data_IF_812613926669
#
_entry.id   IF_812613926669
#
_cell.length_a   1.000
_cell.length_b   1.000
_cell.length_c   1.000
_cell.angle_alpha   90.00
_cell.angle_beta   90.00
_cell.angle_gamma   90.00
#
_symmetry.space_group_name_H-M   'P 1'
#
loop_
_entity.id
_entity.type
_entity.pdbx_description
1 polymer ?
#
# COMPACT_ATOMS: atom_id res chain seq x y z
N UNK A 1 28.01 7.80 6.25
CA UNK A 1 28.58 6.72 6.92
C UNK A 1 27.76 5.99 7.87
N UNK A 2 28.44 4.75 8.27
CA UNK A 2 27.84 3.42 9.01
C UNK A 2 28.45 3.76 10.54
N UNK A 3 28.00 4.02 11.57
CA UNK A 3 28.59 3.94 12.71
C UNK A 3 27.97 3.04 13.51
N UNK A 4 28.52 1.97 14.51
CA UNK A 4 28.09 0.81 15.48
C UNK A 4 29.35 0.13 16.09
N UNK A 5 29.15 -0.59 17.01
CA UNK A 5 30.12 -0.73 17.93
C UNK A 5 30.48 -2.63 17.44
N UNK A 6 31.47 -2.65 17.63
CA UNK A 6 31.81 -4.33 16.94
C UNK A 6 31.47 -5.12 18.75
N UNK A 7 30.96 -6.17 18.35
CA UNK A 7 31.21 -6.98 16.80
C UNK A 7 29.60 -6.56 15.80
N UNK A 8 29.59 -6.28 15.24
CA UNK A 8 28.57 -5.77 14.07
C UNK A 8 28.35 -6.74 13.18
N UNK A 9 27.51 -7.25 12.61
CA UNK A 9 26.74 -7.12 11.23
C UNK A 9 26.87 -6.59 10.23
N UNK A 10 27.14 -7.03 8.69
CA UNK A 10 26.70 -6.04 7.85
C UNK A 10 25.01 -6.26 7.39
N UNK A 11 24.07 -6.12 6.36
CA UNK A 11 23.54 -6.59 5.93
C UNK A 11 23.36 -7.31 4.88
N UNK A 12 22.96 -8.65 4.46
CA UNK A 12 23.03 -9.42 3.87
C UNK A 12 22.95 -8.89 2.39
N UNK A 13 23.68 -9.55 1.74
CA UNK A 13 23.10 -9.73 0.17
C UNK A 13 22.83 -10.63 -0.44
N UNK A 14 22.29 -10.94 -1.27
CA UNK A 14 21.25 -11.90 -2.13
C UNK A 14 21.38 -11.93 -3.18
N UNK A 15 21.68 -13.36 -3.49
CA UNK A 15 21.86 -13.60 -5.20
C UNK A 15 21.13 -14.44 -5.50
N UNK A 16 19.93 -14.54 -6.40
CA UNK A 16 19.22 -15.92 -6.46
C UNK A 16 19.72 -15.79 -8.20
N UNK A 17 19.51 -17.66 -8.31
CA UNK A 17 19.76 -18.07 -9.49
C UNK A 17 18.82 -18.52 -9.77
N UNK A 18 18.12 -19.08 -11.19
CA UNK A 18 17.32 -19.92 -11.76
C UNK A 18 17.47 -19.50 -13.05
N UNK A 19 16.54 -20.85 -13.65
CA UNK A 19 16.76 -21.64 -14.98
C UNK A 19 15.36 -20.85 -15.95
N UNK A 20 14.58 -20.33 -14.93
CA UNK A 20 13.09 -19.50 -15.42
C UNK A 20 13.21 -18.39 -14.51
N UNK A 21 12.60 -17.07 -14.99
CA UNK A 21 12.74 -15.95 -14.17
C UNK A 21 11.25 -15.81 -13.12
N UNK A 22 10.15 -16.78 -13.13
CA UNK A 22 9.26 -17.19 -12.38
C UNK A 22 9.96 -17.96 -11.25
N UNK A 23 10.53 -18.70 -11.38
CA UNK A 23 11.03 -19.41 -10.15
C UNK A 23 11.67 -18.85 -9.24
N UNK A 24 12.31 -17.27 -9.32
CA UNK A 24 12.85 -16.61 -8.45
C UNK A 24 11.83 -15.75 -7.87
N UNK A 25 10.43 -15.44 -8.21
CA UNK A 25 8.97 -15.14 -7.32
C UNK A 25 8.66 -15.91 -6.77
N UNK A 26 8.71 -17.09 -7.18
CA UNK A 26 8.21 -18.58 -6.25
C UNK A 26 8.76 -18.59 -5.15
N UNK A 27 10.07 -18.18 -5.12
CA UNK A 27 10.88 -18.53 -4.03
C UNK A 27 11.49 -17.10 -2.99
N UNK A 28 10.69 -16.15 -3.45
CA UNK A 28 10.60 -14.82 -2.36
C UNK A 28 10.88 -14.61 -1.04
N UNK A 29 9.89 -15.86 -0.38
CA UNK A 29 11.05 -16.48 1.16
C UNK A 29 12.13 -16.15 1.06
N UNK A 30 13.01 -16.43 0.76
CA UNK A 30 14.33 -16.45 0.96
C UNK A 30 14.81 -15.18 1.96
N UNK A 31 14.16 -14.43 0.82
CA UNK A 31 14.85 -12.57 2.06
C UNK A 31 13.59 -12.58 3.29
N UNK A 32 12.52 -13.30 3.52
CA UNK A 32 12.29 -13.09 4.98
C UNK A 32 13.03 -14.08 5.43
N UNK A 33 13.06 -15.42 5.46
CA UNK A 33 14.17 -16.54 5.72
C UNK A 33 15.56 -15.89 6.71
N UNK A 34 16.02 -14.23 6.23
CA UNK A 34 16.99 -13.96 6.43
C UNK A 34 16.83 -13.06 8.12
N UNK A 35 15.76 -12.88 8.05
CA UNK A 35 15.40 -12.35 9.24
C UNK A 35 14.53 -12.58 10.19
N UNK A 36 15.00 -12.82 11.27
CA UNK A 36 14.42 -13.19 12.70
C UNK A 36 12.66 -13.72 12.70
N UNK A 37 12.53 -14.37 13.58
CA UNK A 37 10.88 -14.99 13.56
C UNK A 37 10.02 -13.68 14.35
N UNK A 38 9.15 -13.70 14.09
CA UNK A 38 7.90 -12.62 14.59
C UNK A 38 8.67 -12.30 16.00
N UNK A 39 8.34 -10.92 16.41
CA UNK A 39 8.45 -10.50 17.70
C UNK A 39 7.40 -10.16 18.38
N UNK A 40 5.84 -10.09 17.61
CA UNK A 40 5.04 -9.56 17.98
C UNK A 40 4.51 -11.11 18.92
N UNK A 41 4.07 -11.09 19.91
CA UNK A 41 3.43 -11.70 21.12
C UNK A 41 1.89 -12.10 20.60
N UNK A 42 1.26 -11.12 20.32
CA UNK A 42 -0.12 -11.35 19.67
C UNK A 42 -0.12 -10.57 18.46
N UNK A 43 -0.43 -11.71 17.38
CA UNK A 43 -0.60 -11.07 15.82
C UNK A 43 -1.83 -11.03 15.06
N UNK A 44 -3.28 -11.18 15.98
CA UNK A 44 -4.59 -11.56 16.28
C UNK A 44 -5.61 -9.97 15.36
N UNK A 45 -4.54 -9.45 16.30
CA UNK A 45 -5.01 -7.83 15.28
C UNK A 45 -4.79 -7.15 13.87
N UNK A 46 -3.47 -8.05 13.50
CA UNK A 46 -3.12 -7.57 12.25
C UNK A 46 -3.88 -8.62 11.40
N UNK A 47 -4.63 -7.99 10.29
CA UNK A 47 -5.55 -8.43 9.00
C UNK A 47 -5.39 -7.97 7.72
N UNK A 48 -5.02 -9.04 6.83
CA UNK A 48 -4.71 -8.80 5.56
C UNK A 48 -6.17 -8.22 5.22
N UNK A 49 -5.88 -7.11 3.73
CA UNK A 49 -7.48 -6.99 3.49
C UNK A 49 -7.10 -5.58 2.14
N UNK A 50 -8.06 -5.67 1.79
CA UNK A 50 -8.27 -4.89 0.82
C UNK A 50 -8.45 -3.28 1.27
N UNK A 51 -8.10 -2.27 0.21
CA UNK A 51 -8.17 -0.97 0.76
C UNK A 51 -8.56 -0.14 -0.08
N UNK A 52 -9.53 1.04 0.05
CA UNK A 52 -9.56 2.11 -0.70
C UNK A 52 -9.75 3.33 -0.36
N UNK A 53 -9.14 4.23 -1.21
CA UNK A 53 -8.92 5.55 -1.06
C UNK A 53 -10.29 7.16 -0.86
N UNK A 54 -10.10 7.45 0.54
CA UNK A 54 -11.28 8.30 0.50
C UNK A 54 -10.44 9.39 0.07
N UNK A 55 -11.46 10.40 -0.91
CA UNK A 55 -11.21 11.63 -1.90
C UNK A 55 -11.34 13.45 -1.60
N UNK A 56 -12.52 12.77 -1.23
CA UNK A 56 -13.74 13.85 -0.65
C UNK A 56 -13.03 14.91 0.47
N UNK A 57 -12.13 14.37 1.68
CA UNK A 57 -12.43 14.96 2.96
C UNK A 57 -13.39 15.33 3.61
N UNK A 58 -14.32 14.76 3.34
CA UNK A 58 -15.80 14.98 4.18
C UNK A 58 -16.33 13.69 4.68
N UNK A 59 -17.46 14.25 6.02
CA UNK A 59 -17.70 13.35 6.21
C UNK A 59 -18.41 12.40 5.62
N UNK A 60 -19.79 12.87 5.02
CA UNK A 60 -20.18 12.57 3.91
C UNK A 60 -19.42 11.30 2.95
N UNK A 61 -18.80 11.95 2.35
CA UNK A 61 -17.87 11.03 1.52
C UNK A 61 -17.31 9.72 2.40
N UNK A 62 -16.69 10.25 3.77
CA UNK A 62 -16.01 9.03 3.89
C UNK A 62 -17.25 7.95 4.16
N UNK A 63 -18.64 8.36 4.92
CA UNK A 63 -19.69 7.50 4.67
C UNK A 63 -19.87 6.51 3.97
N UNK A 64 -20.01 7.49 2.79
CA UNK A 64 -20.60 6.83 1.54
C UNK A 64 -19.39 5.21 0.82
N UNK A 65 -17.83 6.21 1.47
CA UNK A 65 -16.77 5.33 0.81
C UNK A 65 -16.81 4.36 1.65
N UNK A 66 -17.06 4.14 3.22
CA UNK A 66 -17.67 2.87 4.02
C UNK A 66 -18.76 1.95 3.09
N UNK A 67 -19.66 2.38 3.14
CA UNK A 67 -20.58 1.79 2.41
C UNK A 67 -20.41 1.03 1.05
N UNK A 68 -19.66 1.56 0.32
CA UNK A 68 -18.99 0.89 -0.63
C UNK A 68 -17.80 0.07 -0.78
N UNK A 69 -17.05 0.18 0.57
CA UNK A 69 -16.34 -1.03 0.89
C UNK A 69 -16.76 -1.79 1.49
N UNK A 70 -18.00 -2.03 1.96
CA UNK A 70 -19.25 -3.29 2.81
C UNK A 70 -19.81 -3.50 1.15
N UNK A 71 -20.26 -3.00 0.34
CA UNK A 71 -20.61 -3.42 -0.56
C UNK A 71 -19.50 -4.57 -1.54
N UNK A 72 -18.54 -3.79 -1.63
CA UNK A 72 -17.30 -4.48 -2.46
C UNK A 72 -16.22 -5.63 -1.85
N UNK A 73 -16.71 -5.97 -0.67
CA UNK A 73 -16.10 -6.79 0.16
C UNK A 73 -14.23 -6.24 0.69
N UNK A 74 -14.77 -4.39 0.85
CA UNK A 74 -13.09 -4.49 1.18
C UNK A 74 -13.21 -4.07 2.86
N UNK A 75 -11.44 -4.23 3.28
CA UNK A 75 -11.59 -4.02 5.01
C UNK A 75 -11.31 -2.77 5.33
N UNK A 76 -10.87 -2.17 4.62
CA UNK A 76 -10.36 -0.97 5.02
C UNK A 76 -11.28 0.60 4.27
N UNK A 77 -10.74 1.53 4.91
CA UNK A 77 -11.04 2.84 3.57
C UNK A 77 -9.79 3.57 4.70
N UNK A 78 -9.11 4.48 3.53
CA UNK A 78 -8.19 5.59 3.98
C UNK A 78 -8.18 6.91 3.48
N UNK A 79 -7.84 7.38 4.38
CA UNK A 79 -7.63 9.09 4.22
C UNK A 79 -5.98 9.70 4.14
N UNK A 80 -6.20 9.73 2.73
CA UNK A 80 -4.88 10.10 2.22
C UNK A 80 -4.68 11.88 2.63
N UNK A 81 -2.97 12.19 2.22
CA UNK A 81 -2.54 13.50 2.26
C UNK A 81 -3.91 14.69 2.75
N UNK A 82 -3.75 15.47 3.52
CA UNK A 82 -4.49 16.69 3.44
C UNK A 82 -5.66 16.88 4.39
N UNK A 83 -6.05 15.29 5.43
CA UNK A 83 -6.64 15.35 6.40
C UNK A 83 -6.10 15.95 7.77
N UNK A 84 -5.13 16.17 7.37
CA UNK A 84 -4.63 17.53 9.17
C UNK A 84 -3.77 18.29 8.54
N UNK A 85 -4.23 18.99 7.60
CA UNK A 85 -3.46 20.47 6.92
C UNK A 85 -2.68 20.15 5.47
N UNK A 86 -2.08 21.26 5.05
CA UNK A 86 -1.15 20.98 4.34
C UNK A 86 0.33 20.09 4.89
N UNK A 87 0.54 18.64 4.52
CA UNK A 87 1.15 17.57 5.30
C UNK A 87 2.81 18.37 4.75
N UNK A 88 3.42 19.34 4.50
CA UNK A 88 4.47 19.82 4.21
C UNK A 88 4.63 20.83 5.12
N UNK A 89 3.28 21.47 5.35
CA UNK A 89 3.56 22.59 6.29
C UNK A 89 4.54 22.24 7.77
N UNK A 90 5.22 23.19 8.45
CA UNK A 90 5.85 22.70 9.48
C UNK A 90 4.78 23.29 10.62
N UNK A 91 3.65 23.57 10.89
CA UNK A 91 2.64 24.03 11.36
C UNK A 91 1.44 22.94 11.69
N UNK A 92 1.56 22.16 10.60
CA UNK A 92 0.30 20.89 10.05
C UNK A 92 0.59 19.91 11.53
N UNK A 93 -0.01 19.77 11.94
CA UNK A 93 -0.48 18.50 13.08
C UNK A 93 -1.55 17.53 12.84
N UNK A 94 -0.63 16.39 13.46
CA UNK A 94 -1.47 15.09 12.79
C UNK A 94 -2.05 14.87 14.35
N UNK A 95 -1.78 15.25 15.03
CA UNK A 95 -2.71 15.08 16.53
C UNK A 95 -4.19 15.85 16.26
N UNK A 96 -4.76 16.46 15.58
CA UNK A 96 -6.08 17.18 14.90
C UNK A 96 -6.42 16.94 13.83
N UNK A 97 -7.79 17.20 13.51
CA UNK A 97 -8.32 17.28 12.30
C UNK A 97 -8.75 18.36 11.91
N UNK A 98 -8.02 18.78 10.66
CA UNK A 98 -7.73 19.94 9.70
C UNK A 98 -7.90 20.15 8.90
N UNK A 99 -8.42 20.17 7.68
CA UNK A 99 -8.48 19.96 6.32
C UNK A 99 -7.30 20.99 5.58
N UNK A 100 -6.43 20.15 4.35
CA UNK A 100 -5.58 21.52 3.76
C UNK A 100 -6.52 22.31 2.99
N UNK A 101 -6.77 23.77 3.34
CA UNK A 101 -7.76 24.27 2.13
C UNK A 101 -7.85 24.58 0.85
N UNK A 102 -6.36 23.78 0.26
CA UNK A 102 -6.30 23.30 -1.05
C UNK A 102 -7.20 22.38 -1.32
N UNK A 103 -7.20 21.37 -0.67
CA UNK A 103 -7.72 20.30 -1.18
C UNK A 103 -9.60 20.13 -0.94
N UNK A 104 -9.90 20.84 0.48
CA UNK A 104 -11.31 21.54 1.02
C UNK A 104 -10.77 22.46 1.09
N UNK A 105 -12.02 23.78 0.77
CA UNK A 105 -11.90 24.99 1.01
C UNK A 105 -12.60 25.04 2.79
N UNK A 106 -13.50 24.12 2.83
CA UNK A 106 -14.28 23.93 4.01
C UNK A 106 -13.30 23.10 5.08
N UNK A 107 -12.39 23.79 5.75
CA UNK A 107 -11.34 23.24 6.79
C UNK A 107 -12.00 22.34 7.94
N UNK A 108 -13.21 21.87 7.94
CA UNK A 108 -13.69 21.42 8.87
C UNK A 108 -14.68 20.39 8.58
N UNK A 109 -15.01 20.16 7.23
CA UNK A 109 -15.95 19.58 6.45
C UNK A 109 -15.91 17.83 7.07
N UNK A 110 -14.73 17.33 7.72
CA UNK A 110 -14.69 16.26 7.90
C UNK A 110 -14.49 16.05 9.59
N UNK A 111 -15.71 15.56 10.41
CA UNK A 111 -15.88 14.87 11.67
C UNK A 111 -15.21 12.91 11.30
N UNK A 112 -13.47 13.08 11.50
CA UNK A 112 -12.88 12.09 11.33
C UNK A 112 -13.19 10.72 12.57
N UNK A 113 -13.81 11.49 13.45
CA UNK A 113 -14.44 10.30 14.66
C UNK A 113 -15.81 9.71 14.42
N UNK A 114 -15.96 10.30 13.79
CA UNK A 114 -17.98 10.25 13.14
C UNK A 114 -17.75 8.93 12.19
N UNK A 115 -16.87 9.22 11.24
CA UNK A 115 -16.48 7.95 9.87
C UNK A 115 -16.10 6.83 11.05
N UNK A 116 -14.87 7.23 11.58
CA UNK A 116 -14.44 6.00 12.01
C UNK A 116 -15.53 5.12 13.34
N UNK A 117 -16.45 5.56 13.97
CA UNK A 117 -17.62 5.13 14.46
C UNK A 117 -18.04 4.26 13.19
N UNK A 118 -19.08 5.03 12.31
CA UNK A 118 -19.65 4.47 11.27
C UNK A 118 -18.76 3.52 10.53
N UNK A 119 -18.04 3.65 10.34
CA UNK A 119 -16.87 2.44 9.81
C UNK A 119 -16.99 1.10 10.48
N UNK A 120 -16.97 1.06 12.00
CA UNK A 120 -16.43 0.52 13.02
C UNK A 120 -17.73 -0.71 13.43
N UNK A 121 -19.18 0.03 13.16
CA UNK A 121 -20.34 -0.28 13.12
C UNK A 121 -20.20 -1.52 11.69
N UNK A 122 -19.74 -0.98 10.96
CA UNK A 122 -20.09 -2.19 9.48
C UNK A 122 -18.68 -3.09 9.18
N UNK A 123 -17.91 -3.12 10.38
CA UNK A 123 -16.32 -3.85 10.42
C UNK A 123 -15.22 -3.32 9.45
N UNK A 124 -15.92 -2.49 8.88
CA UNK A 124 -14.58 -1.67 8.74
C UNK A 124 -13.52 -0.79 9.03
N UNK A 125 -12.19 -1.01 8.72
CA UNK A 125 -11.12 -0.60 9.04
C UNK A 125 -10.71 0.98 8.86
N UNK A 126 -9.82 2.03 8.98
CA UNK A 126 -9.41 3.13 8.72
C UNK A 126 -7.95 3.51 9.20
N UNK A 127 -7.39 3.69 7.98
CA UNK A 127 -6.24 3.68 8.06
C UNK A 127 -5.81 5.43 7.33
N UNK A 128 -4.69 6.26 8.54
CA UNK A 128 -4.61 7.26 7.92
C UNK A 128 -3.11 7.56 7.25
N UNK A 129 -3.08 8.23 6.41
CA UNK A 129 -1.43 8.89 5.95
C UNK A 129 -0.99 9.66 6.90
N UNK A 130 -0.02 9.68 7.34
CA UNK A 130 1.07 10.34 7.66
C UNK A 130 2.33 10.95 7.44
N UNK A 131 2.71 12.26 6.74
CA UNK A 131 3.76 12.16 6.12
C UNK A 131 5.31 12.05 7.39
N UNK A 132 6.49 11.59 7.17
CA UNK A 132 7.52 11.39 7.65
C UNK A 132 8.04 13.00 8.39
N UNK A 133 7.39 14.08 8.01
CA UNK A 133 7.77 15.42 8.91
C UNK A 133 7.21 15.43 10.00
N UNK A 134 5.93 14.75 10.03
CA UNK A 134 4.95 14.59 11.10
C UNK A 134 5.11 13.32 12.04
N UNK A 135 5.64 12.80 11.22
CA UNK A 135 5.98 11.16 12.17
C UNK A 135 7.38 11.38 12.46
N UNK A 136 8.02 11.87 12.85
CA UNK A 136 9.31 12.21 13.13
C UNK A 136 8.76 13.14 14.28
N UNK A 137 8.33 13.88 14.12
CA UNK A 137 8.06 15.07 15.40
C UNK A 137 7.00 14.34 16.59
N UNK A 138 6.25 13.86 16.13
CA UNK A 138 5.14 13.35 16.86
C UNK A 138 4.51 12.19 16.80
N UNK A 139 5.40 10.99 16.50
CA UNK A 139 5.13 9.31 16.56
C UNK A 139 4.57 9.07 18.00
N UNK A 140 5.11 9.60 18.91
CA UNK A 140 4.76 9.18 20.23
C UNK A 140 3.35 9.89 20.69
N UNK A 141 3.28 10.84 19.91
CA UNK A 141 1.86 11.57 20.82
C UNK A 141 0.41 10.98 19.76
N UNK A 142 1.00 10.98 18.37
CA UNK A 142 -0.07 10.13 17.56
C UNK A 142 -0.31 8.39 17.69
N UNK A 143 0.44 7.56 18.18
CA UNK A 143 0.30 6.50 18.53
C UNK A 143 -0.54 6.24 19.37
N UNK A 144 -0.53 6.16 20.36
CA UNK A 144 -2.32 6.19 22.02
C UNK A 144 -3.16 6.78 21.30
N UNK A 145 -2.82 8.58 20.53
CA UNK A 145 -4.27 9.34 19.98
C UNK A 145 -4.79 8.08 19.23
N UNK A 146 -4.02 7.60 18.09
CA UNK A 146 -4.95 7.23 16.89
C UNK A 146 -5.24 5.51 17.31
N UNK A 147 -4.83 4.78 18.13
CA UNK A 147 -5.38 4.02 19.00
C UNK A 147 -6.87 4.42 19.97
N UNK A 148 -6.57 5.15 20.65
CA UNK A 148 -8.01 5.60 21.00
C UNK A 148 -8.81 6.18 20.14
N UNK A 149 -8.73 6.66 18.73
CA UNK A 149 -10.09 6.98 18.10
C UNK A 149 -10.70 5.69 17.19
N UNK A 150 -9.08 4.30 17.65
CA UNK A 150 -9.71 3.25 16.61
C UNK A 150 -9.38 3.31 15.23
N UNK A 151 -8.28 3.70 14.93
CA UNK A 151 -7.41 3.57 13.68
C UNK A 151 -6.74 2.37 13.44
N UNK A 152 -7.19 1.36 12.63
CA UNK A 152 -6.12 0.67 12.32
C UNK A 152 -5.17 0.42 11.65
N UNK A 153 -4.22 1.80 11.28
CA UNK A 153 -3.14 1.85 10.61
C UNK A 153 -2.69 3.12 10.22
N UNK A 154 -1.19 3.36 9.55
CA UNK A 154 -1.04 4.50 9.13
C UNK A 154 -0.07 3.87 7.98
N UNK A 155 -0.55 4.69 7.13
CA UNK A 155 0.38 5.03 5.57
C UNK A 155 1.70 6.18 6.03
N UNK A 156 2.71 5.88 5.59
CA UNK A 156 3.87 6.66 6.25
C UNK A 156 4.22 6.98 4.82
N UNK A 157 3.91 8.45 4.05
CA UNK A 157 4.17 8.96 3.00
C UNK A 157 5.96 9.92 3.29
N UNK A 158 6.73 9.94 2.61
CA UNK A 158 7.46 10.96 2.08
C UNK A 158 8.74 10.72 3.08
N UNK A 159 9.11 8.68 2.91
CA UNK A 159 10.11 8.48 4.10
C UNK A 159 11.30 8.69 3.44
N UNK A 160 11.87 8.87 4.11
CA UNK A 160 13.73 9.19 3.80
C UNK A 160 14.25 7.45 3.92
N UNK A 161 15.24 7.11 2.74
CA UNK A 161 15.59 6.11 3.08
C UNK A 161 17.31 6.14 2.50
N UNK A 162 17.81 5.12 2.87
CA UNK A 162 19.38 4.66 2.48
C UNK A 162 20.40 5.52 3.15
N UNK A 163 20.05 5.85 4.09
CA UNK A 163 21.02 6.13 5.56
C UNK A 163 20.55 4.88 6.82
N UNK A 164 22.11 4.90 7.49
CA UNK A 164 21.71 4.21 8.85
C UNK A 164 20.58 4.78 9.69
N UNK A 165 20.95 6.39 9.65
CA UNK A 165 19.70 6.81 10.36
C UNK A 165 18.55 6.76 10.00
N UNK A 166 17.75 6.58 8.47
CA UNK A 166 16.53 6.53 8.36
C UNK A 166 15.96 5.07 8.27
N UNK A 167 17.01 4.14 8.28
CA UNK A 167 16.66 3.10 8.39
C UNK A 167 16.49 2.47 9.72
N UNK A 168 17.23 3.06 10.75
CA UNK A 168 16.69 2.63 12.38
C UNK A 168 15.65 3.44 12.82
N UNK A 169 15.48 4.57 12.26
CA UNK A 169 14.13 5.76 12.51
C UNK A 169 13.48 4.30 12.52
N UNK A 170 12.76 3.85 11.02
CA UNK A 170 11.98 3.52 10.23
C UNK A 170 11.59 1.75 11.05
N UNK A 171 12.68 1.45 11.35
CA UNK A 171 12.57 0.11 12.02
C UNK A 171 12.09 0.38 13.21
N UNK A 172 12.30 1.47 14.33
CA UNK A 172 11.49 1.75 15.78
C UNK A 172 10.19 2.36 14.91
N UNK A 173 9.86 3.43 14.26
CA UNK A 173 8.52 3.40 14.30
C UNK A 173 7.47 2.72 13.43
N UNK A 174 7.80 1.32 12.90
CA UNK A 174 7.20 0.29 13.07
C UNK A 174 6.70 -0.17 13.98
N UNK A 175 8.07 -0.60 14.64
CA UNK A 175 7.61 -1.44 15.96
C UNK A 175 6.99 -0.79 17.06
N UNK A 176 7.65 0.47 17.53
CA UNK A 176 6.30 1.14 18.42
C UNK A 176 4.51 1.13 17.50
N UNK A 177 4.79 1.43 16.25
CA UNK A 177 3.15 0.86 15.96
C UNK A 177 3.14 -0.29 16.22
N UNK A 178 3.96 -1.39 16.43
CA UNK A 178 3.00 -2.87 16.75
C UNK A 178 2.76 -2.75 17.99
N UNK A 179 3.06 -2.13 19.22
CA UNK A 179 2.96 -1.48 20.41
C UNK A 179 1.61 -1.29 20.63
N UNK A 180 1.24 -0.68 19.53
CA UNK A 180 -0.02 0.41 19.83
C UNK A 180 -0.90 -0.43 19.33
N UNK A 181 -0.53 -1.88 18.30
CA UNK A 181 -1.65 -2.40 17.59
C UNK A 181 -2.03 -1.58 16.16
N UNK A 182 -1.25 -1.37 15.63
CA UNK A 182 -1.51 -0.18 14.36
C UNK A 182 -0.21 -1.19 13.15
N UNK A 183 -1.56 -0.83 12.09
CA UNK A 183 -0.63 -1.72 10.82
C UNK A 183 0.17 -0.61 10.31
N UNK A 184 0.66 -0.67 9.04
CA UNK A 184 1.95 -0.02 8.43
C UNK A 184 2.03 -0.14 7.21
N UNK A 185 1.80 0.93 6.10
CA UNK A 185 2.51 0.82 5.10
C UNK A 185 3.20 2.03 4.36
N UNK A 186 4.71 1.70 4.24
CA UNK A 186 5.23 2.61 3.71
C UNK A 186 5.74 2.65 2.35
N UNK A 187 5.06 4.46 2.08
CA UNK A 187 4.95 4.50 0.73
C UNK A 187 6.75 4.92 0.30
N UNK A 188 7.04 5.50 -0.85
CA UNK A 188 8.16 6.12 -1.78
C UNK A 188 9.23 5.56 -1.84
N UNK A 189 10.45 5.34 -1.79
CA UNK A 189 11.44 4.15 -1.89
C UNK A 189 11.55 3.22 -1.31
N UNK A 190 11.15 3.09 0.04
CA UNK A 190 11.33 2.19 1.04
C UNK A 190 10.73 0.80 0.56
N UNK A 191 11.75 -0.22 0.15
CA UNK A 191 11.80 -1.60 -0.24
C UNK A 191 11.61 -2.41 0.64
N UNK A 192 11.27 -3.81 0.95
CA UNK A 192 11.18 -4.95 1.02
C UNK A 192 12.39 -5.25 1.38
N UNK A 193 12.42 -5.65 2.61
CA UNK A 193 14.20 -6.51 3.47
C UNK A 193 13.63 -7.61 4.16
N UNK A 194 12.45 -8.02 4.09
CA UNK A 194 12.04 -9.42 4.67
C UNK A 194 12.01 -9.04 6.21
N UNK A 195 11.51 -7.65 6.41
CA UNK A 195 11.55 -7.15 8.25
C UNK A 195 10.33 -7.17 8.70
N UNK A 196 9.00 -7.24 7.28
CA UNK A 196 7.59 -8.13 7.72
C UNK A 196 7.41 -9.33 8.62
N UNK A 197 8.55 -10.01 8.38
CA UNK A 197 8.80 -11.67 9.03
C UNK A 197 9.18 -11.04 10.74
N UNK A 198 9.57 -10.35 11.24
CA UNK A 198 10.10 -10.00 12.00
C UNK A 198 8.80 -9.18 12.87
N UNK A 199 8.43 -7.97 12.19
CA UNK A 199 7.02 -7.34 12.34
C UNK A 199 5.80 -7.13 11.64
N UNK A 200 5.44 -8.25 11.10
CA UNK A 200 4.27 -8.12 10.58
C UNK A 200 3.22 -7.13 10.54
N UNK A 201 2.80 -6.24 11.17
CA UNK A 201 2.36 -5.15 11.21
C UNK A 201 3.12 -4.04 10.04
N UNK A 202 4.45 -4.45 9.53
CA UNK A 202 4.64 -3.97 8.43
C UNK A 202 3.98 -5.01 7.08
N UNK A 203 2.54 -4.44 6.47
CA UNK A 203 1.79 -4.93 5.73
C UNK A 203 2.31 -4.73 4.50
N UNK A 204 2.53 -3.76 4.01
CA UNK A 204 2.92 -3.52 2.62
C UNK A 204 4.69 -2.34 2.33
N UNK A 205 4.79 -2.19 1.42
CA UNK A 205 5.11 -0.92 0.95
C UNK A 205 5.32 -0.43 -0.76
N UNK A 206 5.78 0.43 -0.44
CA UNK A 206 5.51 1.55 -1.96
C UNK A 206 6.94 0.78 -2.63
N UNK A 207 8.03 1.48 -2.72
CA UNK A 207 9.34 1.15 -3.75
C UNK A 207 9.26 0.68 -5.05
N UNK A 208 7.90 1.48 -5.57
CA UNK A 208 7.47 0.58 -7.33
C UNK A 208 7.03 1.89 -7.90
N UNK A 209 7.12 1.64 -9.39
CA UNK A 209 6.48 2.78 -10.04
C UNK A 209 5.30 2.25 -10.14
N UNK A 210 3.87 2.63 -9.61
CA UNK A 210 2.44 2.24 -9.24
C UNK A 210 1.47 3.25 -9.79
N UNK A 211 0.96 3.23 -9.89
CA UNK A 211 -0.35 3.65 -10.50
C UNK A 211 -0.33 5.52 -10.79
N UNK A 212 -0.11 5.72 -9.75
CA UNK A 212 0.39 6.88 -9.01
C UNK A 212 1.40 7.38 -10.23
N UNK A 213 1.90 6.94 -11.23
CA UNK A 213 2.98 7.43 -12.50
C UNK A 213 2.89 6.74 -13.33
N UNK A 214 1.64 6.15 -13.75
CA UNK A 214 0.92 5.58 -14.64
C UNK A 214 1.80 4.86 -16.08
N UNK A 215 2.41 3.95 -15.75
CA UNK A 215 3.00 3.35 -16.34
C UNK A 215 2.27 2.51 -17.16
N UNK A 216 2.75 1.88 -18.15
CA UNK A 216 2.31 0.73 -19.19
C UNK A 216 2.42 -0.30 -19.10
N UNK A 217 1.96 -1.50 -20.06
CA UNK A 217 1.66 -2.65 -19.90
C UNK A 217 3.28 -4.03 -19.66
N UNK A 218 4.07 -2.63 -20.29
CA UNK A 218 5.35 -3.67 -20.40
C UNK A 218 5.82 -3.38 -19.15
N UNK A 219 5.63 -2.30 -18.26
CA UNK A 219 6.65 -2.03 -17.52
C UNK A 219 5.91 -3.31 -16.00
N UNK A 220 4.39 -2.98 -16.07
CA UNK A 220 3.49 -4.15 -15.66
C UNK A 220 4.27 -5.55 -15.13
N UNK A 221 4.47 -5.52 -16.77
CA UNK A 221 4.82 -7.21 -16.78
C UNK A 221 6.01 -7.71 -16.83
N UNK A 222 6.99 -6.30 -15.93
CA UNK A 222 8.47 -6.39 -15.67
C UNK A 222 8.29 -6.55 -14.29
N UNK A 223 7.20 -6.05 -13.63
CA UNK A 223 7.67 -6.09 -12.09
C UNK A 223 7.48 -7.26 -11.28
N UNK A 224 6.98 -8.42 -11.88
CA UNK A 224 7.16 -9.88 -10.94
C UNK A 224 8.16 -10.19 -10.63
N UNK A 225 9.12 -10.19 -12.02
CA UNK A 225 10.32 -10.36 -12.03
C UNK A 225 11.59 -9.86 -11.67
N UNK A 226 11.44 -8.41 -11.28
CA UNK A 226 11.83 -7.51 -10.44
C UNK A 226 11.68 -7.06 -9.40
N UNK A 227 10.74 -6.32 -9.06
CA UNK A 227 10.22 -5.31 -7.82
C UNK A 227 9.44 -6.43 -6.44
N UNK A 228 8.80 -7.33 -7.93
CA UNK A 228 7.90 -8.39 -6.49
C UNK A 228 8.88 -9.59 -5.88
N UNK A 229 10.01 -9.88 -6.58
CA UNK A 229 11.05 -10.90 -5.87
C UNK A 229 11.17 -10.22 -4.74
N UNK A 230 11.53 -9.20 -4.23
CA UNK A 230 11.61 -8.55 -3.00
C UNK A 230 10.62 -8.45 -1.80
N UNK A 231 9.89 -8.85 -1.71
CA UNK A 231 7.97 -8.90 -1.72
C UNK A 231 7.18 -8.06 -2.24
N UNK A 232 6.04 -8.03 -1.24
CA UNK A 232 4.54 -7.02 -1.18
C UNK A 232 5.16 -5.42 -2.02
N UNK A 233 3.99 -5.08 -2.62
CA UNK A 233 4.43 -3.74 -2.78
C UNK A 233 2.71 -3.13 -2.68
N UNK A 234 2.81 -1.47 -2.42
CA UNK A 234 1.77 -0.87 -2.77
C UNK A 234 2.09 -0.66 -4.31
N UNK A 235 1.22 -0.98 -4.84
CA UNK A 235 1.04 -0.41 -6.11
C UNK A 235 -0.36 0.20 -6.97
N UNK A 236 -1.32 0.50 -5.75
CA UNK A 236 -1.98 1.61 -5.80
C UNK A 236 -3.34 1.39 -7.54
N UNK A 237 -3.92 0.14 -7.29
CA UNK A 237 -4.34 -0.29 -8.28
C UNK A 237 -5.57 0.30 -8.35
N UNK A 238 -6.60 0.93 -9.81
CA UNK A 238 -7.56 1.13 -10.68
C UNK A 238 -8.41 0.30 -11.06
N UNK A 239 -9.73 0.72 -11.18
CA UNK A 239 -10.52 -0.28 -12.37
C UNK A 239 -10.50 0.64 -13.71
N UNK A 240 -11.27 1.58 -13.46
CA UNK A 240 -11.46 2.90 -14.76
C UNK A 240 -10.25 3.69 -15.02
N UNK A 241 -10.51 3.69 -16.37
CA UNK A 241 -9.55 4.67 -16.88
C UNK A 241 -10.10 6.40 -17.02
N UNK A 242 -9.52 6.75 -16.17
CA UNK A 242 -10.35 8.08 -16.05
C UNK A 242 -8.98 9.66 -16.67
N UNK A 243 -9.26 10.39 -16.90
CA UNK A 243 -7.72 10.62 -16.97
C UNK A 243 -7.67 11.94 -15.90
N UNK A 244 -6.76 11.84 -15.00
CA UNK A 244 -6.55 12.89 -14.14
C UNK A 244 -5.44 14.31 -14.22
N UNK A 245 -6.23 15.13 -14.24
CA UNK A 245 -5.29 16.28 -14.27
C UNK A 245 -4.46 16.43 -13.36
N UNK A 246 -3.01 15.87 -13.38
CA UNK A 246 -2.14 16.13 -12.04
C UNK A 246 -2.31 17.41 -12.54
N UNK A 247 -2.32 18.60 -11.31
CA UNK A 247 -1.80 19.84 -11.26
C UNK A 247 0.14 19.45 -11.89
N UNK A 248 0.17 20.33 -12.63
CA UNK A 248 1.51 20.50 -12.74
C UNK A 248 2.39 19.55 -13.27
N UNK A 249 2.38 18.31 -13.42
CA UNK A 249 3.36 17.45 -13.85
C UNK A 249 3.10 17.32 -15.69
N UNK A 250 3.56 18.33 -16.51
CA UNK A 250 3.88 17.04 -18.03
C UNK A 250 4.40 16.46 -17.92
N UNK A 251 6.09 16.51 -16.95
CA UNK A 251 7.09 15.35 -16.94
C UNK A 251 7.06 14.95 -15.54
N UNK A 252 7.98 13.56 -15.63
CA UNK A 252 8.24 12.88 -14.77
C UNK A 252 9.91 13.57 -14.20
N UNK A 253 10.50 13.06 -13.31
CA UNK A 253 11.24 13.64 -12.48
C UNK A 253 12.50 13.68 -13.43
N UNK A 254 12.56 12.85 -14.78
CA UNK A 254 13.87 12.43 -15.43
C UNK A 254 13.38 13.34 -16.86
N UNK A 255 12.31 14.20 -17.20
CA UNK A 255 12.14 15.04 -17.98
C UNK A 255 10.90 14.40 -19.23
N UNK A 256 10.66 13.09 -19.01
CA UNK A 256 9.88 12.13 -19.50
C UNK A 256 8.31 12.61 -19.53
N UNK A 257 7.78 13.04 -20.65
CA UNK A 257 5.73 13.19 -20.82
C UNK A 257 5.28 12.00 -19.69
N UNK A 258 4.67 12.37 -18.97
CA UNK A 258 3.65 11.79 -18.01
C UNK A 258 2.48 12.06 -18.53
N UNK A 259 1.62 10.32 -18.73
CA UNK A 259 0.51 10.24 -18.71
C UNK A 259 -0.45 10.72 -17.52
N UNK A 260 -2.11 11.49 -17.97
CA UNK A 260 -2.64 11.44 -17.03
C UNK A 260 -3.58 10.83 -16.84
N UNK A 261 -3.28 9.42 -17.52
CA UNK A 261 -4.46 8.35 -17.57
C UNK A 261 -3.78 7.05 -17.15
N UNK A 262 -4.70 6.16 -16.47
CA UNK A 262 -4.39 4.66 -16.63
C UNK A 262 -4.18 4.39 -18.14
N UNK A 263 -2.59 3.61 -18.23
CA UNK A 263 -2.63 2.99 -19.67
C UNK A 263 -2.65 2.13 -20.16
N UNK A 264 -3.50 1.10 -18.92
CA UNK A 264 -3.72 -0.17 -19.01
C UNK A 264 -5.40 -0.51 -19.40
N UNK A 265 -6.02 -1.52 -19.69
CA UNK A 265 -7.31 -1.80 -19.41
C UNK A 265 -8.06 -2.67 -18.42
N UNK A 266 -9.28 -2.24 -17.75
CA UNK A 266 -9.56 -2.32 -17.00
C UNK A 266 -9.33 -3.86 -16.42
N UNK A 267 -9.58 -4.91 -17.57
CA UNK A 267 -9.20 -6.45 -17.26
C UNK A 267 -7.21 -6.67 -16.98
N UNK A 268 -6.20 -5.49 -17.75
CA UNK A 268 -5.09 -5.80 -16.77
C UNK A 268 -4.82 -4.89 -15.50
N UNK A 269 -6.03 -3.99 -14.78
CA UNK A 269 -5.83 -3.98 -13.77
C UNK A 269 -6.21 -4.84 -12.60
N UNK A 270 -7.43 -5.86 -12.99
CA UNK A 270 -8.00 -6.55 -12.66
C UNK A 270 -7.27 -8.13 -12.13
N UNK A 271 -6.35 -8.16 -13.19
CA UNK A 271 -5.16 -9.50 -13.10
C UNK A 271 -4.33 -9.05 -12.25
N UNK A 272 -3.96 -7.80 -12.26
CA UNK A 272 -2.54 -7.49 -11.09
C UNK A 272 -2.90 -7.20 -9.84
N UNK A 273 -4.57 -7.54 -9.27
CA UNK A 273 -4.69 -7.69 -7.67
C UNK A 273 -4.24 -9.30 -7.63
N UNK A 274 -4.13 -10.31 -8.65
CA UNK A 274 -3.52 -11.48 -8.09
C UNK A 274 -1.95 -11.65 -8.36
N UNK A 275 -1.98 -10.83 -9.77
CA UNK A 275 0.06 -11.23 -9.90
C UNK A 275 0.92 -10.49 -8.94
N UNK A 276 -0.17 -9.04 -8.60
CA UNK A 276 0.87 -8.73 -7.23
C UNK A 276 0.46 -8.92 -5.98
N UNK A 277 1.73 -8.96 -5.57
CA UNK A 277 1.52 -9.47 -3.64
C UNK A 277 1.51 -8.43 -3.00
N UNK A 278 0.33 -8.25 -2.02
CA UNK A 278 0.61 -7.02 -1.22
C UNK A 278 -1.09 -7.50 0.13
N UNK A 279 -0.43 -7.97 1.34
CA UNK A 279 -0.97 -7.94 2.31
C UNK A 279 -1.94 -6.82 2.47
N UNK A 280 -1.67 -5.85 2.40
CA UNK A 280 -2.92 -4.15 2.46
C UNK A 280 -2.65 -3.85 0.50
N UNK A 281 -3.89 -4.42 0.42
CA UNK A 281 -3.66 -4.12 -1.25
C UNK A 281 -4.85 -2.96 -1.34
N UNK A 282 -3.99 -1.98 -1.94
CA UNK A 282 -4.61 -0.43 -2.59
C UNK A 282 -5.84 -0.61 -3.78
N UNK A 283 -6.81 -0.94 -3.69
CA UNK A 283 -7.42 -0.55 -4.76
C UNK A 283 -8.20 0.52 -4.97
N UNK A 284 -9.11 0.76 -6.07
CA UNK A 284 -9.84 1.25 -6.48
C UNK A 284 -9.20 2.66 -6.42
N UNK A 285 -8.06 3.31 -6.71
CA UNK A 285 -6.63 4.55 -5.62
C UNK A 285 -7.35 5.42 -6.60
N UNK A 286 -7.60 6.12 -7.39
CA UNK A 286 -8.22 7.01 -8.23
C UNK A 286 -9.90 7.13 -8.93
N UNK A 287 -10.36 6.10 -8.46
CA UNK A 287 -12.02 5.60 -8.36
C UNK A 287 -12.48 6.02 -7.60
N UNK A 288 -13.79 6.71 -7.78
CA UNK A 288 -14.72 6.94 -6.92
C UNK A 288 -16.62 5.74 -6.69
N UNK A 289 -16.91 6.05 -5.43
CA UNK A 289 -18.00 4.85 -5.69
C UNK A 289 -18.86 5.43 -6.48
N UNK A 290 -19.41 6.79 -7.13
CA UNK A 290 -20.09 7.16 -8.14
C UNK A 290 -19.81 6.60 -9.62
N UNK A 291 -18.51 6.27 -9.94
CA UNK A 291 -18.02 6.03 -11.04
C UNK A 291 -18.27 4.52 -11.28
N UNK A 292 -18.74 3.53 -10.07
CA UNK A 292 -19.19 2.20 -10.56
C UNK A 292 -20.83 1.93 -10.72
N UNK A 293 -20.79 1.44 -12.23
CA UNK A 293 -21.99 0.58 -12.28
C UNK A 293 -22.74 -0.77 -12.08
N UNK A 294 -21.92 -1.08 -11.48
CA UNK A 294 -21.56 -2.73 -10.84
C UNK A 294 -21.40 -3.82 -11.95
N UNK A 295 -20.64 -3.02 -12.54
CA UNK A 295 -20.03 -4.45 -14.08
C UNK A 295 -19.92 -5.65 -13.16
N UNK A 296 -19.73 -6.80 -14.04
CA UNK A 296 -19.96 -8.02 -13.15
C UNK A 296 -18.78 -8.71 -13.12
N UNK A 297 -17.84 -7.80 -13.53
CA UNK A 297 -16.65 -8.26 -13.92
C UNK A 297 -15.58 -7.70 -12.47
N UNK A 298 -16.02 -6.86 -11.53
CA UNK A 298 -15.39 -6.12 -10.34
C UNK A 298 -16.14 -6.89 -9.31
N UNK A 299 -17.10 -8.64 -9.38
CA UNK A 299 -16.79 -9.31 -8.49
C UNK A 299 -15.31 -10.07 -8.29
N UNK A 300 -14.17 -10.26 -9.31
CA UNK A 300 -13.15 -10.53 -9.18
C UNK A 300 -12.15 -9.55 -8.11
N UNK A 301 -12.65 -8.55 -8.19
CA UNK A 301 -11.97 -7.60 -6.79
C UNK A 301 -13.06 -7.79 -5.86
N UNK A 302 -13.86 -8.54 -5.86
CA UNK A 302 -14.70 -8.51 -4.29
C UNK A 302 -14.68 -10.09 -3.95
N UNK A 303 -13.95 -10.94 -4.73
CA UNK A 303 -13.08 -12.43 -4.30
C UNK A 303 -12.37 -12.49 -3.69
N UNK A 304 -10.91 -11.55 -4.99
CA UNK A 304 -9.57 -11.68 -4.50
C UNK A 304 -8.98 -11.83 -3.28
N UNK A 305 -8.26 -12.64 -3.10
CA UNK A 305 -7.56 -12.86 -1.45
C UNK A 305 -5.99 -11.69 -1.87
N UNK A 306 -5.86 -11.52 -0.76
CA UNK A 306 -4.32 -10.35 -0.10
C UNK A 306 -3.15 -11.15 -0.11
N UNK A 307 -3.53 -12.29 0.62
CA UNK A 307 -2.60 -13.24 1.27
C UNK A 307 -2.73 -14.77 0.11
N UNK A 308 -1.71 -15.61 0.18
CA UNK A 308 -1.76 -16.66 -0.52
C UNK A 308 -1.26 -17.58 0.39
N UNK A 309 -1.72 -18.90 0.03
CA UNK A 309 -1.10 -19.57 0.48
C UNK A 309 0.28 -20.68 -0.50
N UNK A 310 0.40 -20.77 -1.68
CA UNK A 310 0.64 -21.04 -2.79
C UNK A 310 1.02 -19.96 -4.04
N UNK A 311 1.96 -20.09 -4.41
CA UNK A 311 2.32 -19.41 -5.67
C UNK A 311 2.63 -20.09 -6.92
N UNK A 312 2.81 -20.22 -7.91
CA UNK A 312 2.98 -20.96 -9.52
C UNK A 312 3.23 -20.23 -10.39
N UNK A 313 4.14 -19.86 -11.30
CA UNK A 313 4.43 -19.05 -12.45
C UNK A 313 4.19 -20.14 -13.27
N UNK A 314 3.24 -20.40 -14.07
CA UNK A 314 3.19 -21.33 -15.08
C UNK A 314 4.12 -20.85 -16.08
N UNK A 315 3.79 -19.85 -16.73
CA UNK A 315 4.58 -19.30 -17.48
C UNK A 315 5.40 -17.82 -17.50
N UNK A 316 6.33 -17.45 -17.84
CA UNK A 316 6.92 -15.84 -18.45
C UNK A 316 7.45 -15.10 -18.75
N UNK A 317 7.76 -14.35 -19.11
CA UNK A 317 8.91 -13.34 -19.75
C UNK A 317 9.04 -12.12 -19.79
N UNK A 318 10.22 -11.44 -19.20
CA UNK A 318 10.55 -10.40 -18.66
C UNK A 318 10.33 -8.96 -19.72
N UNK A 319 9.21 -8.36 -19.15
CA UNK A 319 8.50 -7.32 -19.85
C UNK A 319 7.20 -7.58 -20.80
N UNK A 320 7.26 -9.14 -21.17
CA UNK A 320 6.21 -9.46 -21.99
C UNK A 320 4.87 -10.00 -21.91
N UNK A 321 5.23 -11.16 -20.89
CA UNK A 321 3.90 -11.50 -20.18
C UNK A 321 4.31 -12.21 -18.83
N UNK A 322 3.37 -12.84 -17.97
CA UNK A 322 2.96 -13.73 -16.79
C UNK A 322 1.80 -13.95 -16.70
N UNK A 323 1.74 -15.50 -16.39
CA UNK A 323 0.88 -16.11 -16.29
C UNK A 323 0.70 -16.94 -14.89
N UNK A 324 0.16 -16.74 -13.89
CA UNK A 324 0.46 -17.21 -12.33
C UNK A 324 -0.63 -17.74 -12.22
N UNK A 325 -0.92 -18.59 -10.97
CA UNK A 325 -1.92 -19.72 -10.36
C UNK A 325 -1.32 -19.17 -8.78
N UNK A 326 -2.34 -18.88 -7.95
CA UNK A 326 -2.34 -18.29 -6.57
C UNK A 326 -3.03 -19.34 -5.96
N UNK A 327 -3.28 -19.73 -4.82
CA UNK A 327 -3.66 -20.43 -3.91
C UNK A 327 -4.30 -19.92 -2.46
N UNK A 328 -5.55 -20.63 -2.13
CA UNK A 328 -5.84 -19.75 -1.31
C UNK A 328 -6.76 -21.15 -0.49
N UNK A 329 -6.69 -21.28 0.47
CA UNK A 329 -7.60 -22.73 0.65
C UNK A 329 -7.31 -23.66 -0.33
N UNK A 330 -8.39 -23.85 -0.82
CA UNK A 330 -8.97 -24.95 -2.35
C UNK A 330 -9.21 -24.36 -3.38
N UNK A 331 -9.56 -22.80 -3.30
CA UNK A 331 -9.17 -21.87 -4.48
C UNK A 331 -7.81 -21.52 -4.88
N UNK A 332 -8.03 -21.74 -6.57
CA UNK A 332 -7.43 -21.05 -7.17
C UNK A 332 -7.70 -19.94 -8.13
N UNK A 333 -6.40 -19.29 -8.01
CA UNK A 333 -6.89 -17.97 -9.05
C UNK A 333 -5.64 -17.67 -9.84
N UNK A 334 -5.85 -18.09 -11.47
CA UNK A 334 -5.03 -18.19 -12.43
C UNK A 334 -5.34 -16.88 -13.27
N UNK A 335 -4.49 -15.83 -13.28
CA UNK A 335 -4.50 -15.02 -14.14
C UNK A 335 -2.71 -14.67 -15.37
N UNK A 336 -2.61 -13.81 -16.10
CA UNK A 336 -2.10 -13.49 -16.97
C UNK A 336 -2.21 -11.98 -17.08
N UNK A 337 -0.82 -11.21 -17.33
CA UNK A 337 -0.90 -10.39 -17.73
C UNK A 337 0.05 -10.38 -18.57
N UNK A 338 0.01 -9.32 -20.12
CA UNK A 338 0.77 -9.39 -21.28
C UNK A 338 0.76 -7.95 -21.95
N UNK A 339 1.89 -7.46 -22.21
CA UNK A 339 2.68 -5.86 -22.25
C UNK A 339 1.84 -5.11 -23.43
N UNK A 340 0.74 -5.82 -23.90
CA UNK A 340 0.01 -4.98 -25.01
C UNK A 340 -1.40 -4.48 -23.83
#
# INVERSE_FOLDING_TARGET
PVEDIAPYHTPWRVIMCADKPGQILEHNDLILNLNPSCKIKDTSWIKPGKVVREVTLTTEGGKALVDFAVKRNLQYIHFDAGWYGFEYDKVSDATTVTLDPRRNPDINALNLKEVVAYAKERGIGVILYVNQRALQQQLDEILPLYKSWGIAGIKFGFVQVGSQVWTKWMHEAIKKCADYGLMVDVHDEYRPTGFSRTYPNLMTQEGIRGNEEFPDATHNATLPFTRFIAGAADYTICYYRQDFGRLNADKDSYGVPRSKSIQTTPAHQLALAAVYYSPLQYMYWYDKPSDSQDEPELKFFDDVYTTWDDTKVLQGEVGEFITIARRKGEEWFILSLIHI
#
